data_IF_151597676657
#
_entry.id   IF_151597676657
#
_cell.length_a   1.000
_cell.length_b   1.000
_cell.length_c   1.000
_cell.angle_alpha   90.00
_cell.angle_beta   90.00
_cell.angle_gamma   90.00
#
_symmetry.space_group_name_H-M   'P 1'
#
loop_
_entity.id
_entity.type
_entity.pdbx_description
1 polymer ?
#
# COMPACT_ATOMS: atom_id res chain seq x y z
N UNK A 1 -8.94 -18.73 9.34
CA UNK A 1 -7.76 -17.34 9.08
C UNK A 1 -7.22 -17.75 7.92
N UNK A 2 -6.72 -19.54 7.34
CA UNK A 2 -5.77 -19.76 6.56
C UNK A 2 -7.02 -19.25 4.97
N UNK A 3 -8.31 -19.32 4.78
CA UNK A 3 -9.06 -18.63 3.72
C UNK A 3 -8.96 -17.01 3.53
N UNK A 4 -8.95 -16.26 4.86
CA UNK A 4 -8.93 -14.95 5.05
C UNK A 4 -7.67 -14.52 4.25
N UNK A 5 -6.68 -15.03 4.89
CA UNK A 5 -5.13 -14.86 4.16
C UNK A 5 -5.14 -15.16 2.88
N UNK A 6 -5.31 -16.45 2.44
CA UNK A 6 -5.55 -16.47 0.77
C UNK A 6 -6.13 -15.09 0.12
N UNK A 7 -7.30 -14.81 0.62
CA UNK A 7 -7.97 -14.30 -0.15
C UNK A 7 -7.33 -12.59 -0.21
N UNK A 8 -7.04 -12.02 1.01
CA UNK A 8 -5.82 -11.42 0.75
C UNK A 8 -5.17 -11.08 0.03
N UNK A 9 -3.75 -11.93 0.13
CA UNK A 9 -2.69 -12.16 -0.86
C UNK A 9 -3.33 -12.37 -2.27
N UNK A 10 -4.54 -13.28 -2.86
CA UNK A 10 -4.87 -13.05 -4.09
C UNK A 10 -5.73 -11.77 -4.37
N UNK A 11 -6.36 -10.98 -4.00
CA UNK A 11 -6.93 -9.62 -4.45
C UNK A 11 -5.44 -8.81 -4.28
N UNK A 12 -4.81 -8.76 -3.60
CA UNK A 12 -3.50 -7.63 -3.49
C UNK A 12 -2.79 -7.80 -4.79
N UNK A 13 -2.18 -9.01 -5.06
CA UNK A 13 -1.92 -9.66 -6.01
C UNK A 13 -2.49 -9.34 -7.23
N UNK A 14 -3.72 -9.47 -7.57
CA UNK A 14 -4.28 -9.18 -8.75
C UNK A 14 -4.91 -8.24 -8.97
N UNK A 15 -5.23 -7.28 -8.21
CA UNK A 15 -5.79 -5.94 -8.60
C UNK A 15 -4.05 -4.92 -8.45
N UNK A 16 -2.49 -5.62 -7.73
CA UNK A 16 -1.56 -4.84 -7.83
C UNK A 16 -0.76 -4.61 -9.02
N UNK A 17 -1.18 -6.45 -9.44
CA UNK A 17 -0.61 -6.50 -11.23
C UNK A 17 -0.99 -6.21 -11.96
N UNK A 18 -2.41 -6.12 -11.98
CA UNK A 18 -3.18 -5.60 -12.93
C UNK A 18 -3.08 -3.74 -12.98
N UNK A 19 -3.14 -3.17 -11.94
CA UNK A 19 -2.89 -1.81 -11.93
C UNK A 19 -1.11 -1.42 -12.52
N UNK A 20 -0.34 -2.23 -11.35
CA UNK A 20 1.11 -1.83 -12.55
C UNK A 20 1.34 -1.89 -13.87
N UNK A 21 0.63 -2.89 -14.69
CA UNK A 21 0.88 -2.91 -15.65
C UNK A 21 0.08 -2.27 -16.95
N UNK A 22 -1.14 -1.62 -16.00
CA UNK A 22 -1.87 -0.95 -16.84
C UNK A 22 -1.33 0.57 -16.62
N UNK A 23 -0.67 0.49 -15.59
CA UNK A 23 0.25 2.02 -15.38
C UNK A 23 1.54 2.39 -16.46
N UNK A 24 2.07 1.10 -16.55
CA UNK A 24 3.33 0.69 -17.73
C UNK A 24 2.51 1.03 -18.79
N UNK A 25 1.55 0.90 -19.45
CA UNK A 25 1.08 0.92 -20.88
C UNK A 25 0.58 2.21 -21.01
N UNK A 26 -0.03 3.02 -20.03
CA UNK A 26 -0.17 3.93 -20.31
C UNK A 26 0.61 5.30 -20.14
N UNK A 27 2.38 4.66 -19.87
CA UNK A 27 3.48 5.53 -19.77
C UNK A 27 3.96 5.45 -21.07
N UNK A 28 4.44 7.01 -22.15
CA UNK A 28 4.69 7.28 -22.84
C UNK A 28 6.03 7.25 -22.55
N UNK A 29 7.04 6.73 -23.82
CA UNK A 29 8.32 6.75 -24.30
C UNK A 29 9.55 6.90 -23.45
N UNK A 30 9.70 8.28 -22.91
CA UNK A 30 10.93 8.65 -21.73
C UNK A 30 10.89 7.84 -20.25
N UNK A 31 10.44 6.59 -20.45
CA UNK A 31 10.05 5.80 -19.58
C UNK A 31 11.26 5.24 -18.45
N UNK A 32 12.58 4.85 -19.38
CA UNK A 32 13.20 3.54 -18.99
C UNK A 32 13.93 3.87 -17.54
N UNK A 33 14.00 5.02 -17.31
CA UNK A 33 14.77 5.56 -15.70
C UNK A 33 13.74 5.96 -14.73
N UNK A 34 12.15 5.59 -15.46
CA UNK A 34 11.16 5.67 -14.35
C UNK A 34 10.22 4.44 -14.04
N UNK A 35 10.65 3.47 -14.61
CA UNK A 35 9.72 2.37 -14.80
C UNK A 35 10.75 1.89 -13.07
N UNK A 36 11.66 1.27 -13.03
CA UNK A 36 12.19 1.06 -12.06
C UNK A 36 11.91 1.62 -10.37
N UNK A 37 11.73 2.88 -10.62
CA UNK A 37 11.44 3.83 -9.30
C UNK A 37 9.61 3.57 -9.33
N UNK A 38 8.89 3.50 -10.09
CA UNK A 38 7.47 3.51 -10.00
C UNK A 38 7.47 1.86 -9.47
N UNK A 39 7.90 0.45 -10.33
CA UNK A 39 8.26 -0.72 -9.90
C UNK A 39 8.52 -1.31 -8.38
N UNK A 40 9.56 0.13 -7.67
CA UNK A 40 9.85 0.06 -6.50
C UNK A 40 8.40 0.58 -5.41
N UNK A 41 7.83 1.82 -5.89
CA UNK A 41 6.66 2.53 -5.29
C UNK A 41 5.63 0.92 -5.15
N UNK A 42 5.23 0.24 -6.42
CA UNK A 42 4.13 -0.38 -6.12
C UNK A 42 5.19 -1.71 -5.09
N UNK A 43 5.89 -2.09 -5.41
CA UNK A 43 6.90 -3.36 -4.33
C UNK A 43 6.33 -2.41 -2.68
N UNK A 44 6.72 -1.46 -2.57
CA UNK A 44 6.88 -0.78 -1.25
C UNK A 44 5.21 -0.60 -0.46
N UNK A 45 4.27 -0.51 -1.98
CA UNK A 45 2.89 -0.06 -1.02
C UNK A 45 2.09 -1.63 -1.15
N UNK A 46 2.40 -2.47 -2.01
CA UNK A 46 2.01 -3.70 -2.07
C UNK A 46 2.15 -4.64 -0.33
N UNK A 47 4.01 -4.86 -0.44
CA UNK A 47 4.28 -5.63 0.51
C UNK A 47 4.19 -4.37 2.22
N UNK A 48 3.96 -3.42 2.46
CA UNK A 48 3.21 -2.72 3.55
C UNK A 48 2.46 -3.35 3.68
N UNK A 49 1.14 -2.89 2.90
CA UNK A 49 -0.08 -2.99 3.11
C UNK A 49 -0.35 -4.77 3.27
N UNK A 50 0.49 -5.72 2.74
CA UNK A 50 0.24 -6.75 2.69
C UNK A 50 0.56 -7.44 4.27
N UNK A 51 2.20 -6.84 4.98
CA UNK A 51 2.47 -7.14 6.08
C UNK A 51 1.52 -6.56 7.30
N UNK A 52 1.08 -5.88 6.58
CA UNK A 52 0.18 -4.56 7.87
C UNK A 52 -1.30 -5.51 8.02
N UNK A 53 -1.81 -6.14 7.56
CA UNK A 53 -3.11 -7.00 7.06
C UNK A 53 -2.93 -8.08 7.42
N UNK A 54 -2.14 -8.79 6.90
CA UNK A 54 -1.49 -10.03 8.25
C UNK A 54 -1.35 -10.06 9.62
N UNK A 55 -0.48 -8.95 9.91
CA UNK A 55 -0.58 -8.53 11.40
C UNK A 55 -1.55 -8.15 12.08
N UNK A 56 -2.92 -7.68 11.27
CA UNK A 56 -3.60 -7.41 11.77
C UNK A 56 -4.35 -7.99 12.13
N UNK A 57 -4.81 -9.54 11.13
CA UNK A 57 -5.72 -10.93 11.16
C UNK A 57 -5.04 -11.45 12.03
N UNK A 58 -3.73 -11.48 12.87
CA UNK A 58 -3.42 -12.19 14.28
C UNK A 58 -3.67 -11.51 15.08
N UNK A 59 -3.32 -10.12 15.16
CA UNK A 59 -3.46 -9.28 15.96
C UNK A 59 -4.92 -9.32 16.76
N UNK A 60 -6.09 -9.04 15.75
CA UNK A 60 -7.35 -9.27 15.96
C UNK A 60 -7.82 -10.57 16.64
N UNK A 61 -6.96 -11.82 16.73
CA UNK A 61 -7.23 -12.78 17.54
C UNK A 61 -7.36 -12.36 19.33
N UNK A 62 -6.89 -11.41 19.53
CA UNK A 62 -6.50 -11.29 20.87
C UNK A 62 -7.02 -10.26 21.25
N UNK A 63 -8.35 -10.02 22.41
CA UNK A 63 -8.96 -9.10 22.76
C UNK A 63 -8.81 -8.01 23.23
N UNK A 64 -6.94 -7.67 23.97
CA UNK A 64 -5.91 -6.64 24.64
C UNK A 64 -6.08 -5.55 23.54
N UNK A 65 -5.38 -6.60 21.86
CA UNK A 65 -5.22 -5.42 21.01
C UNK A 65 -6.67 -5.33 20.32
N UNK A 66 -7.14 -5.75 20.14
CA UNK A 66 -8.45 -6.16 19.19
C UNK A 66 -9.17 -3.98 19.32
N UNK A 67 -9.49 -3.89 20.86
CA UNK A 67 -9.68 -2.35 21.34
C UNK A 67 -9.39 -1.36 20.35
N UNK A 68 -7.85 -1.73 20.65
CA UNK A 68 -6.44 -0.42 19.88
C UNK A 68 -6.59 -0.68 18.48
N UNK A 69 -6.75 -1.98 17.89
CA UNK A 69 -6.52 -1.83 16.83
C UNK A 69 -6.56 -0.70 15.28
N UNK A 70 -7.68 -0.19 15.53
CA UNK A 70 -7.97 1.35 15.00
C UNK A 70 -7.12 2.39 15.20
N UNK A 71 -6.88 2.53 16.38
CA UNK A 71 -5.83 3.63 16.87
C UNK A 71 -4.19 3.13 15.92
N UNK A 72 -3.96 2.21 16.25
CA UNK A 72 -2.38 1.51 15.41
C UNK A 72 -2.61 1.33 14.18
N UNK A 73 -4.25 1.31 13.75
CA UNK A 73 -3.88 1.29 12.20
C UNK A 73 -3.63 2.92 11.68
N UNK A 74 -3.98 3.54 12.43
CA UNK A 74 -4.32 5.63 12.16
C UNK A 74 -2.50 5.86 12.39
N UNK A 75 -1.88 4.83 13.21
CA UNK A 75 -0.46 5.74 13.43
C UNK A 75 0.20 4.76 12.73
N UNK A 76 -0.11 3.69 12.13
CA UNK A 76 0.72 3.11 11.25
C UNK A 76 0.45 3.62 9.87
N UNK A 77 -0.95 4.41 9.60
CA UNK A 77 -0.60 4.91 8.44
C UNK A 77 0.15 6.14 8.24
N UNK A 78 0.27 7.16 9.38
CA UNK A 78 1.13 7.84 9.24
C UNK A 78 2.64 7.53 8.83
N UNK A 79 2.82 6.56 9.78
CA UNK A 79 4.35 5.74 9.96
C UNK A 79 5.04 5.28 8.06
N UNK A 80 3.77 4.75 7.51
CA UNK A 80 3.88 4.20 6.22
C UNK A 80 3.89 5.45 5.14
N UNK A 81 3.60 6.69 5.72
CA UNK A 81 3.55 7.98 4.58
C UNK A 81 5.26 8.47 5.08
N UNK A 82 5.59 8.66 6.46
CA UNK A 82 6.81 9.06 6.33
C UNK A 82 8.14 8.48 5.89
N UNK A 83 7.97 6.95 5.86
CA UNK A 83 8.63 5.96 5.18
C UNK A 83 8.70 5.80 4.00
N UNK A 84 7.20 6.16 3.40
CA UNK A 84 7.25 6.01 1.93
C UNK A 84 8.09 7.51 1.44
N UNK A 85 7.74 8.62 2.16
CA UNK A 85 8.26 10.02 1.58
C UNK A 85 9.88 9.94 1.85
N UNK A 86 10.68 9.39 3.41
CA UNK A 86 11.56 9.12 3.48
C UNK A 86 12.61 8.26 2.53
N UNK A 87 11.58 7.09 1.46
CA UNK A 87 12.89 6.16 0.64
C UNK A 87 12.58 6.67 -0.55
N UNK A 88 11.66 7.28 -0.76
CA UNK A 88 12.13 8.18 -1.97
C UNK A 88 12.39 9.69 -2.24
N UNK A 89 13.12 9.95 -0.78
CA UNK A 89 13.64 11.44 -1.47
C UNK A 89 15.20 11.18 -1.96
N UNK A 90 15.26 11.79 -3.20
CA UNK A 90 14.56 13.37 -3.44
C UNK A 90 13.70 13.23 -4.28
N UNK A 91 13.82 12.05 -5.26
CA UNK A 91 12.62 12.17 -6.01
C UNK A 91 10.96 12.78 -6.12
N UNK A 92 10.29 12.60 -4.31
CA UNK A 92 9.07 13.03 -4.35
C UNK A 92 9.02 14.06 -3.79
N UNK A 93 10.25 14.41 -2.73
CA UNK A 93 10.10 15.83 -1.77
C UNK A 93 11.20 16.56 -2.31
N UNK A 94 12.39 16.21 -2.94
CA UNK A 94 13.67 17.50 -3.06
C UNK A 94 13.87 17.78 -4.33
N UNK A 95 14.37 18.72 -4.73
CA UNK A 95 14.92 19.20 -5.90
C UNK A 95 14.98 18.62 -7.26
N UNK A 96 14.34 17.38 -7.35
CA UNK A 96 15.10 16.60 -8.21
C UNK A 96 14.50 16.53 -9.52
N UNK A 97 15.18 15.98 -10.49
CA UNK A 97 15.33 16.21 -11.99
C UNK A 97 13.56 15.36 -12.79
N UNK A 98 13.14 14.93 -12.35
CA UNK A 98 12.01 14.74 -12.76
C UNK A 98 11.05 15.39 -12.33
N UNK A 99 10.23 15.27 -13.54
CA UNK A 99 9.06 16.18 -14.24
C UNK A 99 8.03 15.87 -12.96
N UNK A 100 7.06 17.07 -13.06
CA UNK A 100 5.89 17.00 -11.79
C UNK A 100 5.01 15.78 -12.41
N UNK A 101 4.89 15.52 -13.57
CA UNK A 101 3.95 14.54 -13.91
C UNK A 101 4.32 12.76 -12.99
N UNK A 102 5.91 12.51 -13.55
CA UNK A 102 6.26 11.27 -13.23
C UNK A 102 6.43 11.47 -11.50
N UNK A 103 6.62 12.58 -11.08
CA UNK A 103 6.54 12.42 -9.04
C UNK A 103 5.01 12.02 -9.26
N UNK A 104 4.04 12.89 -9.83
CA UNK A 104 2.82 12.32 -9.37
C UNK A 104 2.59 11.36 -9.60
N UNK A 105 3.02 10.57 -10.42
CA UNK A 105 2.57 8.84 -11.10
C UNK A 105 3.14 7.85 -9.76
N UNK A 106 4.64 8.68 -8.97
CA UNK A 106 4.29 7.57 -7.62
C UNK A 106 3.92 7.73 -6.36
N UNK A 107 2.42 8.12 -7.03
CA UNK A 107 1.53 8.49 -5.49
C UNK A 107 -0.06 7.17 -6.33
N UNK A 108 0.35 7.45 -7.65
CA UNK A 108 -1.03 6.11 -8.13
C UNK A 108 -1.04 4.76 -7.43
N UNK A 109 0.36 4.19 -6.76
CA UNK A 109 0.42 3.12 -6.28
C UNK A 109 -0.50 3.78 -4.80
N UNK A 110 -0.60 4.79 -4.37
CA UNK A 110 -1.21 5.11 -2.64
C UNK A 110 -2.51 5.06 -3.36
N UNK A 111 -2.96 5.56 -4.09
CA UNK A 111 -4.51 5.46 -4.50
C UNK A 111 -4.99 3.98 -5.08
N UNK A 112 -4.45 3.03 -5.08
CA UNK A 112 -4.20 1.24 -5.56
C UNK A 112 -4.45 0.82 -4.04
N UNK A 113 -3.42 1.16 -3.35
CA UNK A 113 -3.55 0.05 -2.41
C UNK A 113 -4.27 0.57 -0.99
N UNK A 114 -4.52 2.00 -1.01
CA UNK A 114 -4.87 2.30 0.52
C UNK A 114 -6.29 1.99 0.48
N UNK A 115 -7.07 2.33 -0.49
CA UNK A 115 -8.72 1.66 -0.28
C UNK A 115 -9.02 0.59 0.07
N UNK A 116 -7.84 -0.71 -0.84
CA UNK A 116 -7.68 -2.05 -0.40
C UNK A 116 -7.71 -1.93 1.22
N UNK A 117 -6.49 -1.50 1.21
CA UNK A 117 -6.00 -1.49 2.79
C UNK A 117 -7.53 -1.23 3.64
N UNK A 118 -8.05 -0.30 4.04
CA UNK A 118 -8.85 0.42 4.40
C UNK A 118 -9.81 -0.06 4.29
N UNK A 119 -10.79 -1.59 3.57
CA UNK A 119 -11.75 -1.95 3.33
C UNK A 119 -11.70 -3.48 4.19
N UNK A 120 -10.33 -3.76 3.94
CA UNK A 120 -9.81 -4.85 4.82
C UNK A 120 -9.48 -5.01 6.42
N UNK A 121 -8.92 -3.78 6.33
CA UNK A 121 -9.22 -3.28 8.33
C UNK A 121 -10.23 -3.09 8.39
N UNK A 122 -11.27 -2.53 7.72
CA UNK A 122 -12.84 -2.13 8.50
C UNK A 122 -13.43 -3.39 8.68
N UNK A 123 -13.17 -4.40 7.60
CA UNK A 123 -13.75 -5.62 7.82
C UNK A 123 -13.05 -6.42 9.07
N UNK A 124 -12.14 -6.17 9.09
CA UNK A 124 -11.08 -7.22 10.51
C UNK A 124 -11.64 -6.48 11.73
N UNK A 125 -12.59 -4.64 12.07
CA UNK A 125 -12.64 -4.37 13.20
C UNK A 125 -14.05 -4.60 13.29
N UNK A 126 -14.87 -4.77 12.23
CA UNK A 126 -16.30 -5.26 12.33
C UNK A 126 -16.61 -6.98 12.51
N UNK A 127 -15.66 -7.25 12.48
CA UNK A 127 -15.71 -8.44 12.61
C UNK A 127 -15.83 -9.35 13.72
N UNK A 128 -15.59 -8.80 14.84
CA UNK A 128 -15.57 -9.33 16.30
C UNK A 128 -16.87 -8.05 17.09
N UNK A 129 -18.04 -7.61 16.52
CA UNK A 129 -18.93 -6.97 16.60
C UNK A 129 -20.35 -8.05 16.38
N UNK A 130 -20.52 -8.61 16.24
CA UNK A 130 -20.99 -9.70 15.46
C UNK A 130 -20.90 -11.29 16.65
#
# INVERSE_FOLDING_TARGET
MLKKIVIVIVVFLLVGTTSYFLHIFLLEEEVERFIPLLQKAYIFHFSFSLVLLLSFLVLAQFNKYFEQLGFIYMGLLVLKIIIFAGFFYPQLLGDNLLSRFYRASLLIPVIVFLPLEVIFISKILQGKKA
#
